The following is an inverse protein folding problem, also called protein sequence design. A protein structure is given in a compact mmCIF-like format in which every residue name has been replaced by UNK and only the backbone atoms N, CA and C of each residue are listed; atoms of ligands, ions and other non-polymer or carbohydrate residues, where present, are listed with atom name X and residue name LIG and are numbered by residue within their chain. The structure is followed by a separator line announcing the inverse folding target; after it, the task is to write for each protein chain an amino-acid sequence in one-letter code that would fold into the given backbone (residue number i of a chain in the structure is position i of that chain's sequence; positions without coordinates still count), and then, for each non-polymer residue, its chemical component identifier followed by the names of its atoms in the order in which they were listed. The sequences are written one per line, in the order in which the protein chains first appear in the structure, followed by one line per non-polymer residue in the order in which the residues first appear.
data_IF_760919006617
#
_entry.id   IF_760919006617
#
_cell.length_a   1.000
_cell.length_b   1.000
_cell.length_c   1.000
_cell.angle_alpha   90.00
_cell.angle_beta   90.00
_cell.angle_gamma   90.00
#
_symmetry.space_group_name_H-M   'P 1'
#
loop_
_entity.id
_entity.type
_entity.pdbx_description
1 polymer ?
#
# COMPACT_ATOMS: atom_id res chain seq x y z
N UNK A 1 1.35 -21.09 2.54
CA UNK A 1 2.20 -20.60 3.93
C UNK A 1 0.43 -19.56 4.30
N UNK A 2 1.06 -19.69 5.90
CA UNK A 2 0.24 -18.77 6.97
C UNK A 2 1.19 -17.62 7.46
N UNK A 3 1.04 -16.77 7.44
CA UNK A 3 2.09 -15.66 7.91
C UNK A 3 1.02 -14.55 8.59
N UNK A 4 1.12 -13.78 9.40
CA UNK A 4 0.89 -12.43 10.09
C UNK A 4 1.61 -11.27 9.89
N UNK A 5 0.58 -10.27 9.10
CA UNK A 5 1.48 -8.98 8.85
C UNK A 5 0.28 -7.92 8.91
N UNK A 6 0.83 -7.02 9.29
CA UNK A 6 -0.06 -5.41 8.88
C UNK A 6 -0.12 -5.02 8.00
N UNK A 7 -1.39 -5.85 7.15
CA UNK A 7 -1.63 -5.56 5.78
C UNK A 7 -2.36 -4.41 5.29
N UNK A 8 -2.92 -3.54 6.25
CA UNK A 8 -3.54 -2.21 6.33
C UNK A 8 -3.22 -1.47 6.95
N UNK A 9 -2.06 -1.50 7.61
CA UNK A 9 -0.88 0.15 8.03
C UNK A 9 -1.74 0.35 9.11
N UNK A 10 -3.11 -0.51 9.94
CA UNK A 10 -3.44 -0.10 11.03
C UNK A 10 -2.87 -0.47 12.40
N UNK A 11 -2.02 -0.91 12.40
CA UNK A 11 -1.41 -1.70 13.79
C UNK A 11 -1.82 -2.64 14.13
N UNK A 12 -2.90 -3.39 13.36
CA UNK A 12 -3.10 -4.66 13.92
C UNK A 12 -2.59 -5.73 13.14
N UNK A 13 -2.39 -7.03 14.02
CA UNK A 13 -1.97 -7.97 12.62
C UNK A 13 -2.91 -9.02 12.32
N UNK A 14 -2.68 -8.50 10.75
CA UNK A 14 -3.87 -9.68 10.15
C UNK A 14 -3.20 -10.92 9.61
N UNK A 15 -3.95 -11.53 9.15
CA UNK A 15 -3.97 -13.30 8.42
C UNK A 15 -3.41 -13.06 7.00
N UNK A 16 -2.44 -13.53 6.78
CA UNK A 16 -2.07 -13.84 5.17
C UNK A 16 -2.09 -15.43 5.25
N UNK A 17 -3.25 -16.16 4.19
CA UNK A 17 -3.58 -17.59 4.06
C UNK A 17 -3.62 -17.82 2.42
N UNK A 18 -2.62 -18.49 1.83
CA UNK A 18 -2.61 -19.13 0.67
C UNK A 18 -3.15 -18.05 0.11
N UNK A 19 -2.71 -16.86 -0.29
CA UNK A 19 -3.13 -15.47 -0.83
C UNK A 19 -4.17 -15.15 -0.47
N UNK A 20 -5.20 -14.98 0.33
CA UNK A 20 -6.18 -14.81 0.96
C UNK A 20 -5.67 -14.04 2.21
N UNK A 21 -6.18 -12.55 2.70
CA UNK A 21 -5.98 -11.66 3.23
C UNK A 21 -7.36 -11.43 4.28
N UNK A 22 -7.35 -11.60 5.63
CA UNK A 22 -8.16 -11.62 6.55
C UNK A 22 -7.59 -10.34 7.30
N UNK A 23 -8.85 -9.66 7.35
CA UNK A 23 -8.52 -8.31 7.85
C UNK A 23 -8.43 -8.70 9.55
N UNK A 24 -7.63 -7.54 10.41
CA UNK A 24 -8.19 -8.06 11.84
C UNK A 24 -9.03 -6.62 11.95
N UNK A 25 -9.97 -6.70 12.67
CA UNK A 25 -10.94 -5.81 13.17
C UNK A 25 -11.38 -5.68 14.61
N UNK A 26 -10.91 -4.68 15.48
CA UNK A 26 -11.94 -4.91 16.94
C UNK A 26 -13.41 -4.40 16.99
N UNK A 27 -14.05 -5.85 17.61
CA UNK A 27 -15.53 -5.61 17.48
C UNK A 27 -16.14 -4.66 18.50
N UNK A 28 -17.30 -4.39 18.30
CA UNK A 28 -17.83 -3.85 19.89
C UNK A 28 -17.74 -3.85 21.16
N UNK A 29 -17.42 -5.10 21.18
CA UNK A 29 -17.18 -5.77 22.62
C UNK A 29 -15.73 -5.83 22.66
N UNK A 30 -15.11 -5.18 21.61
CA UNK A 30 -13.08 -5.66 22.04
C UNK A 30 -12.69 -6.52 21.52
N UNK A 31 -13.25 -7.12 20.80
CA UNK A 31 -12.80 -9.08 19.96
C UNK A 31 -12.26 -8.44 19.07
N UNK A 32 -11.22 -9.74 18.69
CA UNK A 32 -10.56 -9.75 17.48
C UNK A 32 -11.54 -10.48 16.48
N UNK A 33 -11.43 -9.29 15.04
CA UNK A 33 -12.47 -10.41 13.79
C UNK A 33 -11.82 -10.31 12.99
N UNK A 34 -12.07 -11.60 11.96
CA UNK A 34 -11.33 -11.30 11.21
C UNK A 34 -11.98 -11.38 9.86
N UNK A 35 -11.98 -10.58 8.52
CA UNK A 35 -12.59 -10.88 7.70
C UNK A 35 -11.94 -10.46 6.08
N UNK A 36 -12.77 -10.86 5.10
CA UNK A 36 -11.66 -10.61 4.04
C UNK A 36 -12.27 -9.22 3.28
N UNK A 37 -13.20 -8.77 3.88
CA UNK A 37 -13.86 -7.32 3.22
C UNK A 37 -12.89 -6.25 3.19
N UNK A 38 -12.19 -6.45 1.94
CA UNK A 38 -11.68 -4.81 1.85
C UNK A 38 -12.51 -3.47 2.06
N UNK A 39 -13.64 -3.51 2.02
CA UNK A 39 -14.80 -2.40 2.48
C UNK A 39 -14.71 -1.69 4.53
N UNK A 40 -13.77 -2.87 5.15
CA UNK A 40 -13.68 -2.35 6.51
C UNK A 40 -12.73 -1.15 6.60
N UNK A 41 -12.70 -0.49 7.22
CA UNK A 41 -12.07 1.06 7.24
C UNK A 41 -10.69 0.73 8.83
N UNK A 42 -9.65 0.71 8.58
CA UNK A 42 -9.38 1.26 7.37
C UNK A 42 -8.24 0.83 6.43
N UNK A 43 -8.87 -0.11 5.64
CA UNK A 43 -8.81 -0.83 4.71
C UNK A 43 -9.13 -0.28 2.83
N UNK A 44 -8.21 0.39 2.71
CA UNK A 44 -8.60 1.26 1.38
C UNK A 44 -7.91 -0.29 -0.08
N UNK A 45 -6.96 -0.67 0.82
CA UNK A 45 -6.33 -2.20 -0.61
C UNK A 45 -6.81 -3.17 -0.08
N UNK A 46 -7.37 -3.51 -1.31
CA UNK A 46 -8.43 -4.83 -1.49
C UNK A 46 -7.27 -5.75 -0.73
N UNK A 47 -8.02 -7.06 -0.31
CA UNK A 47 -7.27 -8.37 0.17
C UNK A 47 -6.66 -8.97 -1.03
N UNK A 48 -5.77 -9.77 -1.05
CA UNK A 48 -5.51 -10.30 -1.95
C UNK A 48 -5.87 -11.33 -2.83
N UNK A 49 -7.55 -11.83 -2.50
CA UNK A 49 -8.26 -12.31 -2.71
C UNK A 49 -9.13 -11.97 -3.67
N UNK A 50 -8.82 -10.73 -3.70
CA UNK A 50 -9.42 -9.61 -4.93
C UNK A 50 -8.51 -9.97 -6.12
N UNK A 51 -7.64 -10.59 -6.64
CA UNK A 51 -7.26 -11.40 -7.70
C UNK A 51 -8.19 -11.26 -9.01
N UNK A 52 -7.81 -10.45 -9.96
CA UNK A 52 -8.65 -10.09 -10.92
C UNK A 52 -9.75 -11.25 -11.49
N UNK A 53 -9.72 -12.26 -10.91
CA UNK A 53 -10.20 -13.81 -11.89
C UNK A 53 -9.46 -14.44 -12.77
N UNK A 54 -8.17 -13.71 -12.99
CA UNK A 54 -7.19 -13.92 -14.19
C UNK A 54 -6.57 -15.11 -13.61
N UNK A 55 -6.41 -15.73 -12.67
CA UNK A 55 -5.86 -16.90 -12.05
C UNK A 55 -6.14 -18.12 -12.96
N UNK A 56 -5.27 -18.13 -14.26
CA UNK A 56 -5.80 -19.19 -15.07
C UNK A 56 -4.95 -20.27 -14.18
N UNK A 57 -4.04 -20.05 -13.41
CA UNK A 57 -3.36 -21.74 -12.94
C UNK A 57 -4.58 -22.70 -12.61
N UNK A 58 -4.73 -23.07 -13.31
CA UNK A 58 -5.71 -24.25 -13.22
C UNK A 58 -5.10 -25.87 -12.13
N UNK A 59 -3.96 -25.66 -11.84
CA UNK A 59 -3.09 -26.38 -10.94
C UNK A 59 -2.85 -25.52 -9.48
N UNK A 60 -3.54 -26.34 -8.53
CA UNK A 60 -3.46 -25.81 -7.26
C UNK A 60 -2.10 -25.77 -6.82
N UNK A 61 -1.40 -26.73 -6.71
CA UNK A 61 -0.22 -27.36 -6.78
C UNK A 61 1.18 -26.07 -6.78
N UNK A 62 0.88 -26.13 -8.49
CA UNK A 62 1.48 -24.53 -8.99
C UNK A 62 1.40 -23.02 -8.08
N UNK A 63 0.05 -22.97 -8.23
CA UNK A 63 -0.17 -21.57 -7.47
C UNK A 63 0.02 -21.77 -5.66
N UNK A 64 -0.07 -22.74 -5.20
CA UNK A 64 0.24 -22.47 -4.03
C UNK A 64 1.89 -22.51 -3.66
N UNK A 65 2.83 -23.27 -4.69
CA UNK A 65 4.49 -23.59 -4.74
C UNK A 65 4.65 -21.67 -5.22
N UNK A 66 3.94 -21.23 -6.24
CA UNK A 66 4.25 -19.37 -6.56
C UNK A 66 3.99 -18.74 -5.27
N UNK A 67 2.78 -18.90 -4.58
CA UNK A 67 2.48 -18.56 -3.14
C UNK A 67 3.34 -18.51 -1.99
N UNK A 68 4.08 -19.40 -2.22
CA UNK A 68 5.22 -19.91 -0.96
C UNK A 68 6.93 -19.53 -1.39
N UNK A 69 7.27 -19.94 -2.94
CA UNK A 69 8.34 -18.99 -3.44
C UNK A 69 7.81 -17.46 -3.45
N UNK A 70 6.77 -16.46 -3.50
CA UNK A 70 6.71 -15.39 -3.72
C UNK A 70 5.86 -14.81 -2.57
N UNK A 71 5.75 -14.66 -1.51
CA UNK A 71 4.80 -14.22 -0.72
C UNK A 71 4.38 -13.29 -0.61
N UNK A 72 3.21 -12.92 -0.72
CA UNK A 72 2.41 -11.34 -0.66
C UNK A 72 3.03 -10.54 0.66
N UNK A 73 3.31 -9.61 -0.08
CA UNK A 73 3.59 -8.04 0.46
C UNK A 73 2.65 -6.97 0.49
N UNK A 74 2.47 -6.05 1.89
CA UNK A 74 2.21 -5.43 1.71
C UNK A 74 3.06 -3.74 2.71
N UNK A 75 3.87 -3.25 1.60
CA UNK A 75 5.10 -2.07 2.44
C UNK A 75 4.24 -0.88 2.38
N UNK A 76 4.07 -0.42 3.14
CA UNK A 76 3.65 0.68 3.69
C UNK A 76 4.36 2.17 4.27
N UNK A 77 5.11 3.11 3.71
CA UNK A 77 5.74 3.93 4.31
C UNK A 77 4.24 5.05 4.96
N UNK A 78 4.68 5.47 6.06
CA UNK A 78 3.58 6.64 6.60
C UNK A 78 4.48 7.81 7.07
N UNK A 79 3.77 9.11 6.40
CA UNK A 79 4.29 10.60 6.83
C UNK A 79 2.70 10.58 8.10
N UNK A 80 3.24 11.37 8.92
CA UNK A 80 2.59 12.02 10.06
C UNK A 80 2.74 13.16 9.86
N UNK A 81 1.60 14.09 9.85
CA UNK A 81 1.44 15.30 9.74
C UNK A 81 1.87 16.16 10.90
N UNK A 82 2.66 17.25 11.10
CA UNK A 82 3.67 17.44 11.79
C UNK A 82 2.80 19.20 12.24
N UNK A 83 1.96 19.46 11.62
CA UNK A 83 0.71 20.67 11.85
C UNK A 83 -0.21 20.81 10.99
N UNK A 84 -1.47 21.14 11.72
CA UNK A 84 -2.56 21.69 10.52
C UNK A 84 -2.42 22.35 9.13
N UNK A 85 -2.94 22.51 8.27
CA UNK A 85 -3.19 22.44 6.95
C UNK A 85 -3.37 21.73 5.72
N UNK A 86 -2.85 22.49 4.54
CA UNK A 86 -3.17 22.00 3.13
C UNK A 86 -2.22 21.23 2.47
N UNK A 87 -1.61 20.05 2.47
CA UNK A 87 -0.43 19.71 1.97
C UNK A 87 -0.65 19.25 0.36
N UNK A 88 0.55 19.31 -0.31
CA UNK A 88 0.18 18.98 -1.78
C UNK A 88 1.92 17.69 -1.68
N UNK A 89 1.25 16.92 -2.56
CA UNK A 89 1.60 15.34 -2.67
C UNK A 89 2.26 15.01 -4.37
N UNK A 90 3.32 14.93 -4.10
CA UNK A 90 3.73 14.53 -5.72
C UNK A 90 5.38 13.76 -5.30
N UNK A 91 4.29 12.76 -5.85
CA UNK A 91 4.94 11.13 -5.40
C UNK A 91 4.97 10.00 -6.51
N UNK A 92 5.00 10.23 -8.29
CA UNK A 92 5.17 9.27 -8.94
C UNK A 92 6.10 8.41 -8.61
N UNK A 93 5.28 7.05 -8.97
CA UNK A 93 5.76 5.56 -8.65
C UNK A 93 5.91 4.93 -9.94
N UNK A 94 6.85 3.95 -9.78
CA UNK A 94 7.05 2.86 -10.72
C UNK A 94 7.65 1.53 -10.46
N UNK A 95 7.96 0.36 -11.53
CA UNK A 95 7.96 -0.97 -11.10
C UNK A 95 9.58 -0.56 -11.53
N UNK A 96 10.62 -1.61 -10.87
CA UNK A 96 12.09 -1.56 -11.20
C UNK A 96 12.13 -2.15 -11.51
N UNK A 97 12.74 -2.60 -13.53
CA UNK A 97 12.89 -3.23 -14.30
C UNK A 97 13.80 -4.16 -13.77
N UNK A 98 13.77 -5.74 -13.77
CA UNK A 98 14.50 -6.62 -13.71
C UNK A 98 14.99 -7.10 -14.76
N UNK A 99 16.01 -6.93 -14.90
CA UNK A 99 16.74 -7.75 -16.73
C UNK A 99 17.52 -8.75 -16.76
N UNK A 100 17.21 -9.41 -15.19
CA UNK A 100 17.97 -10.71 -15.47
C UNK A 100 17.34 -12.17 -16.11
N UNK A 101 17.87 -13.32 -16.76
CA UNK A 101 17.70 -14.43 -17.27
C UNK A 101 16.00 -14.48 -16.31
N UNK A 102 15.93 -15.06 -15.01
CA UNK A 102 14.90 -15.52 -14.21
C UNK A 102 14.09 -14.31 -14.56
N UNK A 103 14.00 -13.03 -13.96
CA UNK A 103 12.71 -12.04 -14.49
C UNK A 103 12.05 -12.85 -15.99
N UNK A 104 12.95 -12.43 -16.96
CA UNK A 104 12.52 -12.93 -18.23
C UNK A 104 11.99 -14.11 -18.63
N UNK A 105 12.21 -15.01 -17.88
CA UNK A 105 11.87 -16.58 -17.91
C UNK A 105 10.40 -16.69 -17.44
N UNK A 106 10.29 -15.78 -15.76
CA UNK A 106 8.89 -16.04 -15.30
C UNK A 106 8.28 -14.91 -15.35
N UNK A 107 6.79 -15.96 -16.29
CA UNK A 107 5.85 -15.35 -16.80
C UNK A 107 4.29 -15.53 -15.99
N UNK A 108 5.01 -15.48 -14.59
CA UNK A 108 3.56 -15.15 -13.44
C UNK A 108 3.55 -14.56 -12.93
N UNK A 109 4.65 -13.53 -12.84
CA UNK A 109 4.78 -11.79 -12.19
C UNK A 109 3.52 -11.44 -12.77
N UNK A 110 2.27 -10.45 -11.69
CA UNK A 110 1.39 -10.01 -11.73
C UNK A 110 1.29 -8.24 -11.23
N UNK A 111 2.55 -7.96 -10.93
CA UNK A 111 2.19 -6.43 -10.74
C UNK A 111 2.23 -5.95 -9.91
N UNK A 112 1.79 -4.85 -9.17
CA UNK A 112 1.43 -4.30 -7.67
C UNK A 112 0.40 -3.54 -7.98
N UNK A 113 -0.63 -3.24 -6.58
CA UNK A 113 -1.28 -2.11 -6.36
C UNK A 113 -0.38 -1.16 -5.71
N UNK A 114 -0.87 -0.01 -6.04
CA UNK A 114 -0.16 1.08 -5.36
C UNK A 114 -1.10 1.99 -4.76
N UNK A 115 -1.30 2.65 -3.68
CA UNK A 115 -2.45 3.46 -3.10
C UNK A 115 -1.69 4.28 -2.40
N UNK A 116 -2.35 5.65 -1.99
CA UNK A 116 -2.23 6.55 -0.81
C UNK A 116 -3.73 6.69 -0.20
N UNK A 117 -3.30 6.96 0.75
CA UNK A 117 -4.13 7.18 1.97
C UNK A 117 -4.69 7.85 3.18
N UNK A 118 -5.35 8.47 3.04
CA UNK A 118 -5.58 9.46 4.50
C UNK A 118 -6.65 8.97 5.39
N UNK A 119 -6.47 8.63 6.83
CA UNK A 119 -7.42 8.31 7.38
C UNK A 119 -7.70 6.76 6.88
N UNK A 120 -9.52 7.12 6.86
CA UNK A 120 -9.75 6.04 5.87
C UNK A 120 -10.31 6.14 4.41
N UNK A 121 -10.03 6.83 3.78
CA UNK A 121 -10.01 7.28 2.69
C UNK A 121 -9.01 7.41 1.63
N UNK A 122 -9.35 6.05 0.29
CA UNK A 122 -8.34 6.34 0.05
C UNK A 122 -7.94 7.20 -1.12
N UNK A 123 -7.25 8.14 -1.02
CA UNK A 123 -6.66 9.14 -2.22
C UNK A 123 -6.67 9.33 -3.77
N UNK A 124 -6.10 8.32 -3.87
CA UNK A 124 -5.65 7.57 -5.09
C UNK A 124 -4.80 6.40 -5.31
N UNK A 125 -6.08 6.03 -6.06
CA UNK A 125 -4.83 4.35 -6.88
C UNK A 125 -4.60 3.83 -8.35
N UNK A 126 -3.81 2.71 -8.45
CA UNK A 126 -3.71 2.43 -9.22
C UNK A 126 -2.85 0.81 -9.21
N UNK A 127 -3.61 0.14 -10.57
CA UNK A 127 -2.62 -1.45 -10.61
C UNK A 127 -1.71 -0.92 -11.49
N UNK A 128 -0.01 -1.27 -11.56
CA UNK A 128 0.82 -1.36 -12.26
C UNK A 128 1.02 -2.70 -12.89
N UNK A 129 1.04 -3.01 -14.13
CA UNK A 129 1.34 -4.02 -14.59
C UNK A 129 2.93 -4.59 -14.52
N UNK A 130 2.83 -6.49 -14.43
CA UNK A 130 4.21 -6.80 -14.41
C UNK A 130 5.35 -6.06 -15.54
N UNK A 131 4.96 -5.67 -16.39
CA UNK A 131 5.61 -5.29 -17.20
C UNK A 131 5.39 -3.46 -17.80
N UNK A 132 4.86 -3.49 -17.54
CA UNK A 132 4.63 -1.16 -16.97
C UNK A 132 6.06 -1.06 -16.19
N UNK A 133 6.88 -0.68 -16.58
CA UNK A 133 7.74 0.28 -15.84
C UNK A 133 7.33 1.88 -16.02
N UNK A 134 6.78 2.50 -16.74
CA UNK A 134 6.39 3.69 -16.94
C UNK A 134 5.98 4.68 -14.91
N UNK A 135 6.88 5.77 -15.18
CA UNK A 135 6.13 6.29 -13.89
C UNK A 135 4.62 6.78 -14.36
N UNK A 136 3.47 6.11 -12.59
CA UNK A 136 2.38 6.05 -13.03
C UNK A 136 2.50 7.75 -12.07
N UNK A 137 1.76 8.93 -11.96
CA UNK A 137 1.62 10.36 -11.54
C UNK A 137 0.18 10.11 -10.50
N UNK A 138 0.54 10.55 -8.97
CA UNK A 138 -1.11 10.42 -8.60
C UNK A 138 -1.56 11.72 -8.94
N UNK A 139 -3.12 11.63 -9.35
CA UNK A 139 -3.80 13.03 -9.11
C UNK A 139 -4.76 13.10 -8.44
N UNK A 140 -5.68 14.31 -8.09
CA UNK A 140 -6.30 14.59 -6.76
C UNK A 140 -5.54 15.03 -5.44
N UNK A 141 -3.99 14.78 -5.42
CA UNK A 141 -3.56 15.09 -4.10
C UNK A 141 -2.79 16.16 -4.55
N UNK A 142 -3.29 17.41 -4.98
CA UNK A 142 -2.54 18.49 -4.46
C UNK A 142 -2.78 19.95 -3.67
N UNK A 143 -3.62 19.04 -2.96
CA UNK A 143 -4.58 20.34 -1.88
C UNK A 143 -5.18 18.95 -1.02
N UNK A 144 -4.88 18.45 0.07
CA UNK A 144 -4.83 17.21 0.70
C UNK A 144 -5.48 18.01 2.01
N UNK A 145 -6.08 17.92 3.10
CA UNK A 145 -6.54 18.58 4.25
C UNK A 145 -5.74 18.04 5.63
N UNK A 146 -4.81 18.09 6.34
CA UNK A 146 -4.63 17.94 7.39
C UNK A 146 -4.81 18.11 7.98
N UNK A 147 -4.82 17.35 9.67
CA UNK A 147 -4.75 17.65 11.49
C UNK A 147 -3.50 17.13 11.72
N UNK A 148 -2.71 18.15 12.92
CA UNK A 148 -1.61 17.99 13.37
C UNK A 148 -2.12 15.90 13.57
N UNK A 149 -1.15 15.32 13.59
CA UNK A 149 -1.09 14.11 13.68
C UNK A 149 -1.71 12.96 13.12
N UNK A 150 -2.33 13.87 11.96
CA UNK A 150 -2.69 12.58 10.84
C UNK A 150 -1.68 11.81 10.21
N UNK A 151 -2.25 11.03 9.91
CA UNK A 151 -1.70 9.91 9.08
C UNK A 151 -1.71 10.15 7.38
N UNK A 152 -0.62 10.23 5.99
CA UNK A 152 -0.80 9.69 5.20
C UNK A 152 -0.10 8.27 4.88
N UNK A 153 -0.56 7.34 4.28
CA UNK A 153 0.12 6.39 3.92
C UNK A 153 0.32 5.74 2.73
N UNK A 154 1.55 5.23 2.29
CA UNK A 154 1.50 5.11 1.02
C UNK A 154 2.02 3.41 0.73
N UNK A 155 1.03 2.92 -0.05
CA UNK A 155 0.87 1.47 0.01
C UNK A 155 1.56 0.87 -1.32
N UNK A 156 2.23 -0.13 -1.10
CA UNK A 156 2.36 -1.24 -2.50
C UNK A 156 2.27 -2.10 -1.80
N UNK A 157 1.49 -3.04 -2.52
CA UNK A 157 0.68 -4.59 -2.34
C UNK A 157 1.06 -5.19 -3.79
N UNK A 158 1.52 -6.51 -3.12
CA UNK A 158 1.62 -7.41 -4.46
C UNK A 158 0.21 -7.92 -4.61
N UNK A 159 -0.30 -8.21 -5.54
CA UNK A 159 -1.20 -8.68 -6.05
C UNK A 159 -1.79 -10.25 -5.83
N UNK A 160 -1.32 -11.28 -6.45
CA UNK A 160 -1.46 -12.37 -6.37
C UNK A 160 -0.30 -13.27 -5.80
N UNK A 161 1.46 -12.79 -6.41
CA UNK A 161 2.91 -13.38 -5.58
C UNK A 161 3.64 -11.93 -5.86
N UNK A 162 4.29 -12.24 -4.82
CA UNK A 162 5.80 -10.88 -4.64
C UNK A 162 6.57 -11.01 -5.71
N UNK A 163 6.70 -11.96 -6.46
CA UNK A 163 7.82 -12.05 -7.40
C UNK A 163 8.06 -10.69 -8.69
N UNK A 164 9.06 -9.95 -8.53
CA UNK A 164 9.49 -8.81 -9.39
C UNK A 164 8.36 -7.63 -8.75
N UNK A 165 8.24 -7.72 -7.68
CA UNK A 165 7.43 -6.15 -6.97
C UNK A 165 8.24 -5.44 -6.72
N UNK A 166 9.42 -5.25 -6.97
CA UNK A 166 10.35 -3.79 -6.52
C UNK A 166 9.44 -2.54 -7.28
N UNK A 167 9.45 -1.44 -6.43
CA UNK A 167 9.01 -0.41 -6.76
C UNK A 167 9.69 0.80 -6.17
N UNK A 168 9.85 1.75 -7.12
CA UNK A 168 10.42 2.89 -7.11
C UNK A 168 9.70 3.90 -6.62
N UNK A 169 9.54 4.81 -5.29
CA UNK A 169 8.16 5.65 -4.77
C UNK A 169 9.48 6.47 -3.22
N UNK A 170 8.98 7.76 -4.63
CA UNK A 170 10.21 8.78 -3.05
C UNK A 170 8.94 9.99 -3.24
N UNK A 171 8.13 9.81 -2.52
CA UNK A 171 7.07 10.50 -2.08
C UNK A 171 7.56 12.08 -1.43
N UNK A 172 7.23 13.37 -2.28
CA UNK A 172 7.40 14.45 -1.43
C UNK A 172 6.03 15.15 -0.96
N UNK A 173 6.13 15.84 0.00
CA UNK A 173 4.55 16.43 0.72
C UNK A 173 5.45 17.40 1.38
N UNK A 174 4.75 18.66 0.59
CA UNK A 174 4.93 20.19 0.84
C UNK A 174 3.55 20.59 1.15
N UNK A 175 3.91 21.47 2.51
CA UNK A 175 2.69 22.41 2.46
C UNK A 175 2.29 23.50 1.89
N UNK A 176 1.38 24.05 1.62
CA UNK A 176 0.25 24.92 0.50
C UNK A 176 0.05 25.68 1.56
N UNK A 177 -0.54 25.43 2.80
CA UNK A 177 -0.92 26.37 3.94
C UNK A 177 -0.75 26.02 4.77
N UNK A 178 -0.30 26.21 5.98
CA UNK A 178 -0.40 25.25 7.31
C UNK A 178 -0.53 26.76 8.25
N UNK A 179 -1.24 26.28 9.62
CA UNK A 179 -1.00 27.40 10.47
C UNK A 179 -0.02 27.44 10.79
N UNK A 180 1.04 28.87 11.43
CA UNK A 180 2.19 29.18 12.07
C UNK A 180 2.84 28.48 12.56
N UNK A 181 3.41 27.65 12.59
CA UNK A 181 4.09 26.38 13.16
C UNK A 181 4.71 27.09 14.35
N UNK A 182 5.47 26.17 15.81
CA UNK A 182 5.81 26.67 16.82
C UNK A 182 7.52 26.83 16.04
N UNK A 183 8.05 28.18 16.34
CA UNK A 183 8.97 28.17 15.40
C UNK A 183 10.39 27.58 16.80
N UNK A 184 11.56 27.30 16.90
CA UNK A 184 12.57 27.33 17.92
C UNK A 184 12.70 28.42 19.00
N UNK A 185 13.76 28.36 19.17
CA UNK A 185 14.56 29.83 19.98
C UNK A 185 14.78 30.83 19.43
N UNK A 186 15.21 30.47 18.03
CA UNK A 186 16.03 30.86 16.99
C UNK A 186 15.05 31.39 15.67
N UNK A 187 14.06 31.50 16.14
CA UNK A 187 13.01 31.55 15.01
C UNK A 187 12.97 30.76 13.70
N UNK A 188 13.16 29.75 13.50
CA UNK A 188 13.46 28.64 12.88
C UNK A 188 12.23 27.41 12.99
N UNK A 189 11.13 27.50 11.56
CA UNK A 189 9.94 26.62 11.92
C UNK A 189 10.48 25.39 12.12
N UNK A 190 9.79 24.66 13.08
CA UNK A 190 9.95 23.13 13.69
C UNK A 190 8.95 22.28 13.16
N UNK A 191 9.57 21.27 11.76
CA UNK A 191 9.41 20.53 10.98
C UNK A 191 9.21 19.03 11.55
#
# INVERSE_FOLDING_TARGET
SIYFSDVNGDQMMDIVKHGIVYINHIDGAGNPHFTTSSGDTPSPIHSGSDIDGDLVENDPQVLEKAIDDNPLHDVVKVWVAPFEGTVSIIAPVALIQDNSDEARLYTAADGVRVAIQSKAAELWSTNIAANDFTPNTPVGVSAVPVQKGDRIYFRVQSKFNGAYDQVMWAPQITYSNHSPGLNDANSLPLY
#
